data_IF_426841324687
#
_entry.id   IF_426841324687
#
_cell.length_a   1.000
_cell.length_b   1.000
_cell.length_c   1.000
_cell.angle_alpha   90.00
_cell.angle_beta   90.00
_cell.angle_gamma   90.00
#
_symmetry.space_group_name_H-M   'P 1'
#
loop_
_entity.id
_entity.type
_entity.pdbx_description
1 polymer ?
#
# COMPACT_ATOMS: atom_id res chain seq x y z
N UNK A 1 16.17 4.87 28.78
CA UNK A 1 15.54 3.94 28.51
C UNK A 1 14.85 3.98 26.95
N UNK A 2 14.52 3.37 25.82
CA UNK A 2 14.29 3.59 24.43
C UNK A 2 12.35 4.30 24.67
N UNK A 3 12.32 5.03 23.58
CA UNK A 3 10.68 5.80 23.71
C UNK A 3 9.96 4.30 23.52
N UNK A 4 8.49 4.12 24.21
CA UNK A 4 7.50 2.97 23.61
C UNK A 4 6.07 3.56 23.55
N UNK A 5 5.58 2.65 23.03
CA UNK A 5 3.90 3.12 23.17
C UNK A 5 3.71 1.82 23.66
N UNK A 6 1.74 1.92 24.59
CA UNK A 6 1.00 0.80 24.67
C UNK A 6 -0.21 1.19 23.56
N UNK A 7 -0.44 -0.18 22.77
CA UNK A 7 -1.99 -0.35 22.35
C UNK A 7 -2.74 -1.39 22.63
N UNK A 8 -3.66 -1.37 22.03
CA UNK A 8 -4.91 -2.43 22.64
C UNK A 8 -4.41 -3.35 21.39
N UNK A 9 -4.45 -4.58 22.22
CA UNK A 9 -4.20 -5.73 21.71
C UNK A 9 -5.61 -6.48 20.39
N UNK A 10 -5.83 -6.06 19.04
CA UNK A 10 -6.89 -6.38 18.51
C UNK A 10 -7.13 -7.91 18.17
N UNK A 11 -7.57 -8.67 17.86
CA UNK A 11 -7.79 -9.71 17.57
C UNK A 11 -8.00 -9.78 15.58
N UNK A 12 -7.11 -11.02 15.19
CA UNK A 12 -7.13 -11.09 13.72
C UNK A 12 -5.74 -12.17 13.79
N UNK A 13 -5.66 -12.22 11.89
CA UNK A 13 -4.13 -12.93 11.84
C UNK A 13 -3.82 -12.17 10.47
N UNK A 14 -2.45 -11.54 10.44
CA UNK A 14 -2.13 -10.88 9.37
C UNK A 14 -1.46 -12.20 8.51
N UNK A 15 -1.41 -11.77 7.15
CA UNK A 15 -0.96 -12.88 6.50
C UNK A 15 0.49 -12.61 5.44
N UNK A 16 1.49 -13.55 5.36
CA UNK A 16 2.43 -12.37 4.91
C UNK A 16 2.66 -13.43 3.86
N UNK A 17 2.50 -15.12 3.68
CA UNK A 17 2.80 -16.27 3.14
C UNK A 17 1.35 -16.72 1.93
N UNK A 18 2.03 -16.96 1.12
CA UNK A 18 0.95 -17.57 0.01
C UNK A 18 0.77 -19.01 0.50
N UNK A 19 1.29 -20.04 1.39
CA UNK A 19 0.95 -21.01 2.36
C UNK A 19 0.00 -20.52 3.75
N UNK A 20 0.26 -19.85 3.95
CA UNK A 20 -0.79 -18.95 4.94
C UNK A 20 -2.16 -19.14 4.39
N UNK A 21 -2.42 -18.74 3.39
CA UNK A 21 -3.76 -18.57 2.52
C UNK A 21 -4.21 -19.56 1.88
N UNK A 22 -3.71 -20.33 1.97
CA UNK A 22 -3.67 -22.38 0.69
C UNK A 22 -4.99 -22.75 1.74
N UNK A 23 -4.98 -22.73 2.87
CA UNK A 23 -5.62 -23.71 3.54
C UNK A 23 -7.13 -23.22 3.61
N UNK A 24 -6.80 -21.30 3.62
CA UNK A 24 -8.65 -21.18 3.71
C UNK A 24 -9.18 -21.17 1.92
N UNK A 25 -8.52 -21.37 0.67
CA UNK A 25 -9.07 -21.81 -0.32
C UNK A 25 -9.20 -20.53 -0.92
N UNK A 26 -9.53 -20.60 -2.29
CA UNK A 26 -9.44 -19.47 -3.31
C UNK A 26 -10.54 -18.53 -3.20
N UNK A 27 -11.94 -19.24 -2.81
CA UNK A 27 -12.87 -18.16 -2.83
C UNK A 27 -12.63 -17.13 -1.21
N UNK A 28 -12.26 -17.81 -0.16
CA UNK A 28 -12.30 -17.06 0.61
C UNK A 28 -10.84 -15.53 0.66
N UNK A 29 -9.68 -16.56 0.14
CA UNK A 29 -8.85 -15.61 -0.01
C UNK A 29 -9.42 -14.45 -1.32
N UNK A 30 -9.80 -14.50 -1.94
CA UNK A 30 -10.47 -13.59 -3.07
C UNK A 30 -11.37 -12.69 -1.80
N UNK A 31 -11.96 -13.12 -1.05
CA UNK A 31 -12.88 -12.34 0.00
C UNK A 31 -12.07 -11.57 0.35
N UNK A 32 -10.62 -11.81 1.35
CA UNK A 32 -9.92 -11.27 1.82
C UNK A 32 -9.19 -9.70 1.29
N UNK A 33 -8.64 -10.45 0.16
CA UNK A 33 -8.02 -8.91 -0.83
C UNK A 33 -9.47 -8.63 -1.56
N UNK A 34 -10.35 -8.93 -1.93
CA UNK A 34 -11.22 -7.74 -1.88
C UNK A 34 -11.66 -7.17 -0.99
N UNK A 35 -11.89 -7.14 0.24
CA UNK A 35 -11.99 -6.56 1.34
C UNK A 35 -10.76 -5.78 1.61
N UNK A 36 -9.31 -6.29 1.52
CA UNK A 36 -7.88 -5.01 1.64
C UNK A 36 -8.27 -4.09 0.39
N UNK A 37 -8.84 -4.08 -0.86
CA UNK A 37 -8.83 -2.84 -1.58
C UNK A 37 -10.19 -2.05 -0.97
N UNK A 38 -11.34 -2.86 -0.37
CA UNK A 38 -12.12 -1.71 0.15
C UNK A 38 -12.38 -1.22 1.05
N UNK A 39 -11.07 -1.83 1.94
CA UNK A 39 -10.50 -0.90 3.11
C UNK A 39 -10.00 0.23 2.94
N UNK A 40 -8.87 0.22 1.83
CA UNK A 40 -8.25 1.26 1.16
C UNK A 40 -8.90 2.53 0.71
N UNK A 41 -10.38 1.83 0.20
CA UNK A 41 -11.20 3.22 -0.33
C UNK A 41 -11.78 3.32 0.57
N UNK A 42 -12.33 2.80 1.70
CA UNK A 42 -13.04 3.64 3.04
C UNK A 42 -11.82 4.54 3.78
N UNK A 43 -10.65 4.42 3.75
CA UNK A 43 -9.45 4.96 4.32
C UNK A 43 -9.82 6.19 3.78
N UNK A 44 -9.42 6.47 2.04
CA UNK A 44 -9.16 7.55 1.59
C UNK A 44 -10.76 8.39 1.18
N UNK A 45 -11.86 7.88 1.62
CA UNK A 45 -13.18 8.91 1.69
C UNK A 45 -13.18 9.17 3.25
N UNK A 46 -12.37 8.67 3.90
CA UNK A 46 -12.23 9.79 4.71
C UNK A 46 -11.80 11.33 5.18
N UNK A 47 -13.02 12.33 5.23
CA UNK A 47 -12.62 13.81 5.51
C UNK A 47 -11.64 13.80 6.53
N UNK A 48 -10.61 13.57 6.28
CA UNK A 48 -9.18 14.40 7.36
C UNK A 48 -9.25 15.57 8.10
N UNK A 49 -9.88 16.12 7.92
CA UNK A 49 -10.14 17.64 8.41
C UNK A 49 -11.36 17.48 9.38
N UNK A 50 -12.54 17.22 8.98
CA UNK A 50 -13.55 16.38 9.65
C UNK A 50 -12.88 15.54 10.83
N UNK A 51 -12.01 14.71 10.91
CA UNK A 51 -11.77 13.83 11.93
C UNK A 51 -10.22 14.65 12.73
N UNK A 52 -10.48 15.65 12.48
CA UNK A 52 -9.17 16.60 13.33
C UNK A 52 -7.82 16.47 12.89
N UNK A 53 -7.30 15.71 11.79
CA UNK A 53 -6.47 15.68 10.73
C UNK A 53 -5.58 17.20 10.03
N UNK A 54 -6.40 18.05 9.71
CA UNK A 54 -5.76 18.75 8.76
C UNK A 54 -4.46 19.44 8.85
N UNK A 55 -3.81 19.06 10.17
CA UNK A 55 -2.63 19.22 10.74
C UNK A 55 -1.57 18.27 10.31
N UNK A 56 -1.96 17.12 9.70
CA UNK A 56 -1.18 15.46 9.90
C UNK A 56 -0.11 15.66 8.88
N UNK A 57 -0.75 16.26 7.80
CA UNK A 57 0.47 16.39 6.70
C UNK A 57 0.22 17.74 5.71
N UNK A 58 1.00 17.40 4.40
CA UNK A 58 0.70 18.69 3.47
C UNK A 58 0.36 18.08 2.43
N UNK A 59 -0.68 17.65 1.94
CA UNK A 59 -0.93 17.24 0.56
C UNK A 59 -0.73 18.00 -0.78
N UNK A 60 -0.36 19.57 -0.60
CA UNK A 60 -0.42 19.90 -1.89
C UNK A 60 0.83 19.80 -2.28
N UNK A 61 1.37 19.76 -3.67
CA UNK A 61 2.82 19.40 -3.99
C UNK A 61 3.41 18.30 -3.26
N UNK A 62 2.52 16.94 -2.87
CA UNK A 62 2.86 15.35 -2.36
C UNK A 62 4.22 14.87 -3.31
N UNK A 63 3.44 14.30 -4.61
CA UNK A 63 4.12 13.61 -5.10
C UNK A 63 5.65 14.11 -5.63
N UNK A 64 5.75 15.70 -5.86
CA UNK A 64 6.90 16.34 -6.18
C UNK A 64 8.25 16.36 -5.10
N UNK A 65 7.29 16.49 -3.56
CA UNK A 65 8.40 15.81 -2.53
C UNK A 65 9.17 14.84 -1.92
N UNK A 66 7.92 14.13 -2.89
CA UNK A 66 7.87 12.14 -2.45
C UNK A 66 9.61 11.59 -3.38
N UNK A 67 9.62 12.38 -4.67
CA UNK A 67 10.00 12.33 -5.65
C UNK A 67 11.47 12.78 -5.68
N UNK A 68 11.42 13.50 -5.09
CA UNK A 68 12.57 14.77 -4.82
C UNK A 68 13.51 14.12 -3.40
N UNK A 69 12.73 13.42 -2.38
CA UNK A 69 13.04 12.90 -1.11
C UNK A 69 13.63 11.66 -1.46
N UNK A 70 13.35 10.71 -2.17
CA UNK A 70 13.36 9.36 -3.18
C UNK A 70 15.05 9.72 -3.54
N UNK A 71 15.10 10.58 -4.61
CA UNK A 71 16.36 11.28 -5.27
C UNK A 71 17.32 10.98 -4.20
N UNK A 72 17.15 12.18 -3.82
CA UNK A 72 17.74 12.83 -2.15
C UNK A 72 18.69 11.24 -1.31
N UNK A 73 17.97 10.26 -1.02
CA UNK A 73 17.95 9.15 -0.34
C UNK A 73 19.23 8.16 -1.26
N UNK A 74 18.55 7.98 -2.11
CA UNK A 74 19.22 7.15 -3.72
C UNK A 74 20.59 7.47 -3.09
N UNK A 75 20.63 8.78 -3.78
CA UNK A 75 22.60 9.54 -3.71
C UNK A 75 23.03 9.28 -2.23
N UNK A 76 22.16 9.48 -0.97
CA UNK A 76 22.76 9.27 0.14
C UNK A 76 23.03 7.62 0.50
N UNK A 77 22.36 6.81 0.14
CA UNK A 77 23.08 5.41 -0.08
C UNK A 77 23.43 4.62 -1.28
N UNK A 78 23.96 5.14 -2.05
CA UNK A 78 24.32 5.23 -3.11
C UNK A 78 25.67 4.21 -2.95
N UNK A 79 26.14 2.85 -2.65
CA UNK A 79 27.14 2.01 -2.43
C UNK A 79 27.54 1.69 -4.12
N UNK A 80 27.04 1.51 -4.92
CA UNK A 80 27.27 1.08 -6.39
C UNK A 80 26.60 1.43 -7.40
N UNK A 81 27.61 1.15 -8.35
CA UNK A 81 26.57 1.47 -9.75
C UNK A 81 25.43 0.75 -10.07
N UNK A 82 24.52 1.40 -10.39
CA UNK A 82 23.30 0.56 -10.99
C UNK A 82 22.65 0.74 -12.22
N UNK A 83 23.15 0.28 -13.51
CA UNK A 83 22.21 0.78 -14.57
C UNK A 83 20.87 1.22 -14.44
N UNK A 84 20.54 2.24 -15.13
CA UNK A 84 19.30 2.88 -15.54
C UNK A 84 18.49 3.31 -14.08
N UNK A 85 19.72 3.37 -13.45
CA UNK A 85 19.08 3.88 -12.38
C UNK A 85 17.79 5.49 -11.92
N UNK A 86 19.65 6.44 -12.80
CA UNK A 86 20.06 7.93 -12.97
C UNK A 86 18.20 8.11 -14.22
N UNK A 87 18.42 7.46 -15.08
CA UNK A 87 17.43 7.34 -16.24
C UNK A 87 15.99 7.57 -15.17
N UNK A 88 15.85 6.46 -14.66
CA UNK A 88 14.65 5.89 -14.35
C UNK A 88 14.45 7.27 -13.18
N UNK A 89 15.41 7.67 -12.23
CA UNK A 89 14.94 8.99 -11.62
C UNK A 89 14.63 10.23 -12.30
N UNK A 90 15.37 10.56 -13.35
CA UNK A 90 14.77 11.52 -14.01
C UNK A 90 13.50 11.66 -14.63
N UNK A 91 12.96 10.48 -15.21
CA UNK A 91 11.69 9.89 -16.09
C UNK A 91 10.59 10.23 -14.94
N UNK A 92 11.06 9.62 -13.34
CA UNK A 92 10.45 10.12 -12.71
C UNK A 92 9.79 11.63 -11.77
N UNK A 93 10.89 12.70 -12.56
CA UNK A 93 10.51 13.45 -12.20
C UNK A 93 10.32 14.10 -12.75
N UNK A 94 10.05 14.27 -13.99
CA UNK A 94 9.70 14.63 -15.51
C UNK A 94 8.11 14.24 -15.58
N UNK A 95 7.61 13.34 -15.20
CA UNK A 95 6.28 12.63 -14.96
C UNK A 95 5.76 12.56 -14.24
N UNK A 96 5.76 13.44 -12.96
CA UNK A 96 5.30 13.17 -11.64
C UNK A 96 3.34 13.65 -12.14
N UNK A 97 2.46 13.05 -11.87
CA UNK A 97 1.39 13.43 -12.42
C UNK A 97 0.73 14.29 -11.45
N UNK A 98 -0.34 14.86 -11.90
CA UNK A 98 -1.16 15.96 -11.64
C UNK A 98 -1.89 15.21 -10.48
N UNK A 99 -1.71 16.43 -9.09
CA UNK A 99 -1.78 15.47 -7.43
C UNK A 99 -3.39 15.67 -7.90
N UNK A 100 -4.18 14.74 -7.05
CA UNK A 100 -5.28 14.25 -7.03
C UNK A 100 -5.99 15.13 -5.38
N UNK A 101 -7.27 15.03 -5.34
CA UNK A 101 -7.58 15.85 -4.03
C UNK A 101 -6.57 15.00 -2.68
N UNK A 102 -6.23 15.57 -1.43
CA UNK A 102 -5.46 14.89 -1.30
C UNK A 102 -6.21 13.76 0.26
N UNK A 103 -5.72 12.88 0.27
CA UNK A 103 -6.45 12.04 1.83
C UNK A 103 -5.68 12.01 2.47
N UNK A 104 -5.92 10.65 3.87
CA UNK A 104 -5.11 10.22 4.33
C UNK A 104 -4.57 8.91 3.73
N UNK A 105 -3.21 8.96 3.60
CA UNK A 105 -2.53 8.19 3.27
C UNK A 105 -1.83 7.52 4.42
N UNK A 106 -1.21 6.24 4.33
CA UNK A 106 -1.08 4.99 4.67
C UNK A 106 0.82 5.25 4.84
N UNK A 107 1.06 4.91 3.16
CA UNK A 107 2.59 4.64 3.08
C UNK A 107 2.89 3.39 2.64
N UNK A 108 2.81 2.41 3.55
CA UNK A 108 3.17 1.10 3.46
C UNK A 108 1.72 0.04 3.29
N UNK A 109 0.35 0.28 2.76
CA UNK A 109 -0.30 -0.58 2.65
C UNK A 109 -0.54 -1.73 1.74
N UNK A 110 -0.58 -3.42 3.00
CA UNK A 110 -0.16 -4.16 2.03
C UNK A 110 -0.94 -5.39 3.14
N UNK A 111 -1.50 -6.31 2.54
CA UNK A 111 -1.81 -7.71 3.49
C UNK A 111 -0.91 -7.81 4.91
N UNK A 112 -0.11 -7.76 4.75
CA UNK A 112 0.84 -8.18 6.36
C UNK A 112 0.49 -6.87 7.15
N UNK A 113 0.39 -5.97 6.93
CA UNK A 113 -0.01 -4.63 7.49
C UNK A 113 -1.91 -4.40 7.53
N UNK A 114 -2.42 -5.71 7.63
CA UNK A 114 -3.97 -5.42 8.12
C UNK A 114 -4.23 -7.04 8.94
N UNK A 115 -5.07 -6.84 9.74
CA UNK A 115 -5.51 -7.79 10.43
C UNK A 115 -7.20 -8.21 10.05
N UNK A 116 -6.80 -9.49 9.56
CA UNK A 116 -8.38 -10.37 9.00
C UNK A 116 -9.12 -11.18 9.52
N UNK A 117 -10.07 -10.92 10.66
CA UNK A 117 -10.92 -11.78 11.18
C UNK A 117 -11.24 -13.34 9.94
N UNK A 118 -11.14 -14.39 10.47
CA UNK A 118 -11.47 -15.96 9.65
C UNK A 118 -12.58 -16.29 10.29
N UNK A 119 -12.90 -15.72 11.77
CA UNK A 119 -14.12 -16.61 12.46
C UNK A 119 -15.15 -16.03 11.43
N UNK A 120 -15.05 -14.59 11.38
CA UNK A 120 -16.20 -13.92 11.10
C UNK A 120 -16.36 -13.35 9.60
N UNK A 121 -16.09 -13.87 8.17
CA UNK A 121 -16.50 -13.53 7.18
C UNK A 121 -15.05 -13.11 6.18
N UNK A 122 -14.14 -13.28 7.10
CA UNK A 122 -12.65 -13.05 6.63
C UNK A 122 -12.88 -11.57 6.15
N UNK A 123 -13.34 -10.87 6.71
CA UNK A 123 -13.51 -9.32 6.96
C UNK A 123 -11.72 -8.46 7.37
N UNK A 124 -11.16 -7.57 7.05
CA UNK A 124 -10.31 -6.39 8.03
C UNK A 124 -10.81 -5.56 8.87
N UNK A 125 -10.22 -5.95 10.13
CA UNK A 125 -10.50 -5.38 10.80
C UNK A 125 -9.60 -4.47 11.55
N UNK A 126 -8.69 -4.68 11.46
CA UNK A 126 -7.40 -3.79 11.63
C UNK A 126 -6.87 -3.59 10.64
N UNK A 127 -6.32 -1.64 10.80
CA UNK A 127 -5.03 -1.46 9.83
C UNK A 127 -3.67 -0.69 10.60
N UNK A 128 -2.86 -1.73 10.70
CA UNK A 128 -1.36 -1.87 11.23
C UNK A 128 -0.38 -0.58 10.86
N UNK A 129 0.38 -0.24 11.66
CA UNK A 129 2.19 0.28 11.15
C UNK A 129 2.08 1.57 10.27
N UNK A 130 1.10 2.30 11.18
CA UNK A 130 0.74 3.94 10.41
C UNK A 130 2.23 4.76 10.55
N UNK A 131 3.38 4.26 11.02
CA UNK A 131 4.31 4.91 11.10
C UNK A 131 4.91 6.06 10.06
N UNK A 132 4.38 5.37 8.39
CA UNK A 132 4.21 6.00 7.26
C UNK A 132 3.39 7.10 6.68
N UNK A 133 2.83 7.47 7.94
CA UNK A 133 1.29 7.52 7.78
C UNK A 133 1.20 9.33 7.35
N UNK A 134 0.50 9.78 6.28
CA UNK A 134 0.37 11.39 6.38
C UNK A 134 -0.64 11.73 5.19
N UNK A 135 -0.89 12.88 5.17
CA UNK A 135 -1.86 13.73 4.12
C UNK A 135 -0.74 13.42 2.76
N UNK A 136 -1.84 12.82 1.66
CA UNK A 136 -0.83 12.58 0.57
C UNK A 136 -1.79 12.64 -0.51
N UNK A 137 -1.29 11.80 -1.61
CA UNK A 137 -2.17 11.35 -3.30
C UNK A 137 -2.52 9.60 -2.51
N UNK A 138 -3.71 9.42 -3.05
CA UNK A 138 -4.12 8.21 -2.29
C UNK A 138 -3.56 7.11 -3.10
N UNK A 139 -3.29 7.42 -4.53
CA UNK A 139 -2.71 6.51 -5.46
C UNK A 139 -1.44 6.01 -5.16
N UNK A 140 -0.91 6.80 -4.40
CA UNK A 140 0.13 6.57 -3.48
C UNK A 140 0.41 4.87 -2.93
N UNK A 141 -1.13 5.16 -2.16
CA UNK A 141 -0.90 3.30 -1.44
C UNK A 141 -1.28 2.72 -2.41
N UNK A 142 -2.25 2.60 -3.21
CA UNK A 142 -2.66 1.84 -4.45
C UNK A 142 -1.23 1.58 -4.85
N UNK A 143 -0.48 2.47 -5.57
CA UNK A 143 0.71 2.34 -6.19
C UNK A 143 2.04 1.08 -5.43
N UNK A 144 2.06 1.33 -3.79
CA UNK A 144 2.74 0.41 -3.42
C UNK A 144 2.02 -0.46 -2.91
N UNK A 145 1.02 -1.03 -2.95
CA UNK A 145 0.62 -2.64 -2.97
C UNK A 145 0.72 -2.82 -4.07
N UNK A 146 0.36 -2.60 -5.14
CA UNK A 146 0.39 -3.43 -6.56
C UNK A 146 1.69 -3.47 -6.85
N UNK A 147 3.17 -2.53 -6.33
CA UNK A 147 3.87 -2.96 -6.65
C UNK A 147 5.12 -4.06 -5.71
N UNK A 148 4.38 -4.46 -4.57
CA UNK A 148 4.44 -5.56 -3.91
C UNK A 148 3.87 -6.87 -4.83
N UNK A 149 3.01 -6.51 -4.99
CA UNK A 149 2.10 -7.82 -6.21
C UNK A 149 3.13 -7.81 -7.03
N UNK A 150 3.39 -6.92 -8.15
CA UNK A 150 4.34 -7.70 -9.14
C UNK A 150 5.33 -7.97 -8.73
N UNK A 151 5.95 -7.56 -7.97
CA UNK A 151 7.10 -7.87 -7.35
C UNK A 151 7.31 -9.52 -7.18
N UNK A 152 5.93 -9.67 -5.92
CA UNK A 152 6.02 -10.96 -5.87
C UNK A 152 5.90 -12.30 -7.03
N UNK A 153 5.08 -11.28 -7.96
CA UNK A 153 4.80 -12.17 -8.99
C UNK A 153 5.85 -12.47 -10.35
N UNK A 154 6.93 -11.57 -10.39
CA UNK A 154 8.46 -11.39 -10.95
C UNK A 154 9.14 -12.60 -10.53
N UNK A 155 9.53 -13.10 -11.60
CA UNK A 155 10.56 -14.27 -11.56
C UNK A 155 11.85 -14.03 -10.73
N UNK A 156 11.86 -12.91 -10.10
CA UNK A 156 13.23 -11.83 -9.19
C UNK A 156 13.37 -12.74 -8.59
N UNK A 157 14.77 -12.87 -7.76
CA UNK A 157 15.18 -13.01 -6.09
C UNK A 157 15.13 -12.63 -5.33
N UNK A 158 14.17 -11.28 -5.52
CA UNK A 158 14.13 -10.32 -4.66
C UNK A 158 12.58 -10.72 -3.34
N UNK A 159 11.71 -11.43 -4.81
CA UNK A 159 10.28 -11.26 -4.01
C UNK A 159 10.19 -12.07 -2.80
N UNK A 160 10.65 -13.39 -2.92
CA UNK A 160 10.74 -14.11 -1.73
C UNK A 160 11.01 -13.65 -0.51
N UNK A 161 11.79 -12.12 -0.48
CA UNK A 161 12.29 -11.64 1.13
C UNK A 161 11.36 -10.91 1.35
N UNK A 162 10.44 -10.34 1.09
CA UNK A 162 9.21 -9.44 1.37
C UNK A 162 8.05 -10.25 1.82
N UNK A 163 7.49 -10.29 0.43
CA UNK A 163 6.21 -10.98 1.02
C UNK A 163 5.73 -12.29 -0.55
N UNK A 164 4.86 -13.02 -0.17
CA UNK A 164 4.91 -13.62 -1.25
C UNK A 164 3.27 -14.40 -1.41
N UNK A 165 2.62 -13.52 -0.58
CA UNK A 165 1.24 -13.75 -0.26
C UNK A 165 0.14 -13.99 -1.66
N UNK A 166 0.15 -12.78 -2.53
CA UNK A 166 -0.08 -12.58 -3.89
C UNK A 166 0.68 -13.49 -4.77
N UNK A 167 1.20 -15.01 -4.49
CA UNK A 167 0.65 -15.87 -4.86
C UNK A 167 0.42 -16.82 -4.76
N UNK A 168 -0.78 -16.21 -3.55
CA UNK A 168 -2.30 -17.62 -2.86
C UNK A 168 -2.86 -17.66 -4.07
N UNK A 169 -3.53 -18.76 -4.34
CA UNK A 169 -4.81 -19.02 -5.27
C UNK A 169 -6.11 -18.67 -4.82
N UNK A 170 -6.57 -17.56 -5.34
CA UNK A 170 -7.43 -16.75 -5.46
C UNK A 170 -7.44 -15.38 -4.94
N UNK A 171 -6.01 -15.09 -5.01
CA UNK A 171 -5.70 -13.15 -4.68
C UNK A 171 -6.00 -12.60 -6.07
N UNK A 172 -6.64 -11.43 -5.80
CA UNK A 172 -6.76 -10.70 -6.96
C UNK A 172 -5.75 -9.95 -7.22
N UNK A 173 -5.66 -9.98 -8.93
CA UNK A 173 -4.52 -9.96 -9.75
C UNK A 173 -4.55 -8.16 -9.45
N UNK A 174 -3.09 -7.46 -10.04
CA UNK A 174 -3.06 -6.29 -10.18
C UNK A 174 -4.24 -5.60 -10.97
N UNK A 175 -4.76 -5.73 -12.34
CA UNK A 175 -5.51 -5.51 -12.72
C UNK A 175 -7.08 -5.32 -12.09
N UNK A 176 -7.19 -6.79 -11.17
CA UNK A 176 -8.35 -6.79 -10.47
C UNK A 176 -8.67 -5.61 -9.72
N UNK A 177 -7.29 -5.53 -8.73
CA UNK A 177 -7.24 -4.38 -7.55
C UNK A 177 -7.77 -3.50 -8.14
N UNK A 178 -7.04 -2.54 -9.07
CA UNK A 178 -6.95 -1.24 -9.94
C UNK A 178 -8.46 -1.01 -10.31
N UNK A 179 -9.52 -2.44 -11.19
CA UNK A 179 -10.61 -2.11 -11.14
C UNK A 179 -11.63 -1.79 -10.26
N UNK A 180 -11.61 -2.70 -9.30
CA UNK A 180 -12.04 -2.83 -7.82
C UNK A 180 -12.20 -1.65 -7.36
N UNK A 181 -10.86 -0.36 -7.14
CA UNK A 181 -10.75 0.75 -6.59
C UNK A 181 -11.08 1.61 -7.19
N UNK A 182 -10.69 1.39 -8.74
CA UNK A 182 -11.22 2.31 -9.65
C UNK A 182 -13.39 2.85 -9.13
N UNK A 183 -13.58 1.73 -9.67
CA UNK A 183 -15.17 1.44 -9.41
C UNK A 183 -15.47 1.59 -8.07
N UNK A 184 -14.66 1.30 -6.81
CA UNK A 184 -15.28 1.66 -5.82
C UNK A 184 -15.32 3.15 -4.97
N UNK A 185 -14.39 3.88 -5.62
CA UNK A 185 -13.71 5.06 -4.48
C UNK A 185 -14.23 5.97 -6.07
N UNK A 186 -14.88 6.06 -7.18
CA UNK A 186 -14.86 6.46 -7.79
C UNK A 186 -13.61 7.56 -8.72
N UNK A 187 -12.37 6.97 -8.21
CA UNK A 187 -11.33 8.25 -8.88
C UNK A 187 -10.80 7.47 -10.07
N UNK A 188 -10.44 8.68 -10.68
CA UNK A 188 -9.57 8.02 -12.17
C UNK A 188 -8.01 7.30 -11.70
N UNK A 189 -7.87 6.24 -12.53
CA UNK A 189 -6.79 5.56 -12.20
C UNK A 189 -5.68 5.38 -13.63
N UNK A 190 -6.21 6.22 -14.40
CA UNK A 190 -5.69 5.56 -15.63
C UNK A 190 -4.09 6.62 -16.30
N UNK A 191 -3.48 7.25 -15.21
CA UNK A 191 -2.31 7.62 -15.32
C UNK A 191 -1.43 7.16 -14.50
#
# INVERSE_FOLDING_TARGET
>A
GAPFYIMERMAGTAFQKAAELEPLGAERVRTITEGLVDTLVDLHAVDYREVGLAEFGRPDGYLNRQVARWQKQLEASRSREIDGIDELANRLSDAVPTASEGTIVHGDYRLDNVLVDTADGDRITTVLDWEMSTLGDPLTDLAVMLAYQKLALSDGRGAAQVTDAPLATGYLSPDESIQRYAARSGRDVSE
#
